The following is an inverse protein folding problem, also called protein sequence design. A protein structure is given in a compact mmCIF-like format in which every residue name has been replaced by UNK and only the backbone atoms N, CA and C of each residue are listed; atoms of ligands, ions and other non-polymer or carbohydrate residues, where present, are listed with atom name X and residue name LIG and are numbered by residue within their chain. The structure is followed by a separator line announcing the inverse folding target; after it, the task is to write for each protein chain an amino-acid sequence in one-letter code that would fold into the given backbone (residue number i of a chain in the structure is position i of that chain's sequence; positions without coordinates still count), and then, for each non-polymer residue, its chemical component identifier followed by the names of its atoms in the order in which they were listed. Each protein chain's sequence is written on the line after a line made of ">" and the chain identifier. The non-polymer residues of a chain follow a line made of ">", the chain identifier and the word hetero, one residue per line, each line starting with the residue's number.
data_IF_891173093428
#
_entry.id   IF_891173093428
#
_cell.length_a   1.000
_cell.length_b   1.000
_cell.length_c   1.000
_cell.angle_alpha   90.00
_cell.angle_beta   90.00
_cell.angle_gamma   90.00
#
_symmetry.space_group_name_H-M   'P 1'
#
loop_
_entity.id
_entity.type
_entity.pdbx_description
1 polymer ?
#
# COMPACT_ATOMS: atom_id res chain seq x y z
N UNK A 1 -2.91 8.92 0.74
CA UNK A 1 -3.86 8.19 1.75
C UNK A 1 -3.69 7.26 2.65
N UNK A 2 -3.31 6.56 2.00
CA UNK A 2 -2.81 5.04 2.87
C UNK A 2 -2.22 5.30 4.15
N UNK A 3 -1.36 5.97 4.30
CA UNK A 3 -0.66 6.42 5.71
C UNK A 3 -1.83 7.37 6.99
N UNK A 4 -2.88 7.81 6.31
CA UNK A 4 -3.70 8.36 7.24
C UNK A 4 -4.34 7.00 8.02
N UNK A 5 -5.05 6.24 6.71
CA UNK A 5 -5.80 5.22 7.59
C UNK A 5 -5.27 4.38 8.54
N UNK A 6 -3.70 4.38 8.53
CA UNK A 6 -3.25 3.22 9.52
C UNK A 6 -2.66 4.33 10.74
N UNK A 7 -3.17 5.26 10.35
CA UNK A 7 -2.23 6.13 11.82
C UNK A 7 -3.77 6.50 12.59
N UNK A 8 -5.17 6.32 11.68
CA UNK A 8 -6.65 6.39 12.20
C UNK A 8 -6.67 5.20 12.95
N UNK A 9 -6.27 4.15 12.51
CA UNK A 9 -6.59 3.09 13.11
C UNK A 9 -5.90 2.93 14.18
N UNK A 10 -4.60 3.14 14.09
CA UNK A 10 -3.86 3.10 15.27
C UNK A 10 -4.35 4.04 16.58
N UNK A 11 -4.55 5.05 16.36
CA UNK A 11 -5.14 6.06 17.60
C UNK A 11 -6.31 5.31 17.84
N UNK A 12 -7.53 4.98 17.00
CA UNK A 12 -8.58 3.81 17.23
C UNK A 12 -7.78 2.59 18.52
N UNK A 13 -6.92 1.89 18.16
CA UNK A 13 -6.78 0.63 18.89
C UNK A 13 -5.84 0.89 19.71
N UNK A 14 -5.03 1.91 20.06
CA UNK A 14 -4.03 2.55 21.58
C UNK A 14 -5.07 3.18 22.05
N UNK A 15 -6.31 4.03 21.65
CA UNK A 15 -6.75 5.34 22.40
C UNK A 15 -7.96 3.87 23.09
N UNK A 16 -8.26 2.81 21.99
CA UNK A 16 -9.27 1.93 22.22
C UNK A 16 -9.15 1.24 24.28
N UNK A 17 -7.96 0.24 23.95
CA UNK A 17 -7.15 -0.45 24.24
C UNK A 17 -6.98 -0.47 26.24
N UNK A 18 -6.81 0.94 26.28
CA UNK A 18 -6.74 0.69 27.87
C UNK A 18 -8.46 0.83 28.27
N UNK A 19 -9.25 0.96 27.67
CA UNK A 19 -10.71 0.69 28.16
C UNK A 19 -11.00 -0.07 28.10
N UNK A 20 -10.57 -1.42 27.90
CA UNK A 20 -10.71 -2.69 27.42
C UNK A 20 -11.17 -3.54 28.85
N UNK A 21 -10.37 -2.93 29.90
CA UNK A 21 -10.52 -3.43 31.64
C UNK A 21 -11.86 -3.46 31.98
N UNK A 22 -12.38 -2.32 31.24
CA UNK A 22 -14.06 -2.25 31.85
C UNK A 22 -15.06 -3.17 31.48
N UNK A 23 -14.83 -4.10 30.39
CA UNK A 23 -15.63 -4.57 29.26
C UNK A 23 -15.91 -5.97 30.07
N UNK A 24 -16.89 -7.28 30.01
CA UNK A 24 -16.40 -8.56 29.84
C UNK A 24 -15.42 -8.83 28.94
N UNK A 25 -14.92 -10.00 29.83
CA UNK A 25 -13.93 -10.80 29.06
C UNK A 25 -13.96 -10.79 27.18
N UNK A 26 -15.02 -11.40 27.08
CA UNK A 26 -15.94 -11.89 25.75
C UNK A 26 -15.79 -10.19 25.21
N UNK A 27 -16.55 -9.43 25.63
CA UNK A 27 -16.82 -7.90 25.15
C UNK A 27 -15.21 -7.74 24.35
N UNK A 28 -14.30 -7.64 25.42
CA UNK A 28 -13.26 -7.06 25.31
C UNK A 28 -11.91 -7.71 24.27
N UNK A 29 -12.01 -9.48 24.23
CA UNK A 29 -11.58 -10.11 23.26
C UNK A 29 -12.65 -9.75 21.70
N UNK A 30 -13.72 -10.00 21.71
CA UNK A 30 -14.03 -9.82 20.30
C UNK A 30 -13.62 -8.53 19.77
N UNK A 31 -13.99 -7.48 20.51
CA UNK A 31 -13.12 -5.68 20.41
C UNK A 31 -11.69 -5.82 20.08
N UNK A 32 -10.97 -6.52 21.05
CA UNK A 32 -9.28 -6.27 20.56
C UNK A 32 -9.29 -7.22 19.26
N UNK A 33 -9.72 -8.08 18.67
CA UNK A 33 -9.42 -8.87 17.27
C UNK A 33 -10.10 -7.94 16.47
N UNK A 34 -11.52 -7.94 16.66
CA UNK A 34 -12.04 -6.24 15.09
C UNK A 34 -11.15 -5.46 15.13
N UNK A 35 -10.46 -4.73 16.21
CA UNK A 35 -9.62 -3.63 16.33
C UNK A 35 -8.35 -4.13 15.30
N UNK A 36 -7.46 -5.17 16.06
CA UNK A 36 -6.52 -5.49 15.32
C UNK A 36 -6.57 -6.35 14.27
N UNK A 37 -7.90 -6.95 13.53
CA UNK A 37 -8.36 -7.00 12.13
C UNK A 37 -7.93 -5.73 11.23
N UNK A 38 -8.52 -4.73 11.82
CA UNK A 38 -8.81 -3.37 10.95
C UNK A 38 -7.30 -2.99 10.98
N UNK A 39 -6.28 -2.63 11.58
CA UNK A 39 -5.28 -2.44 11.79
C UNK A 39 -4.67 -3.28 11.09
N UNK A 40 -4.48 -4.55 10.69
CA UNK A 40 -3.97 -4.76 9.58
C UNK A 40 -4.26 -4.81 8.26
N UNK A 41 -5.33 -4.83 8.30
CA UNK A 41 -6.16 -4.45 6.87
C UNK A 41 -5.62 -3.07 6.61
N UNK A 42 -5.49 -1.96 7.42
CA UNK A 42 -5.19 -0.76 7.05
C UNK A 42 -3.36 -0.55 7.06
N UNK A 43 -3.13 -1.69 7.90
CA UNK A 43 -1.38 -1.70 7.31
C UNK A 43 -1.03 -1.95 6.46
N UNK A 44 -1.88 -3.25 5.61
CA UNK A 44 -1.98 -4.36 4.22
C UNK A 44 -2.41 -3.12 3.15
N UNK A 45 -3.12 -2.45 3.20
CA UNK A 45 -4.16 -1.41 2.23
C UNK A 45 -4.75 -2.85 1.42
N UNK A 46 -4.33 -3.92 1.32
CA UNK A 46 -5.47 -4.53 0.42
C UNK A 46 -6.44 -5.87 1.38
N UNK A 47 -7.50 -6.40 1.55
CA UNK A 47 -7.58 -7.81 1.72
C UNK A 47 -7.45 -8.84 1.92
N UNK A 48 -6.32 -9.23 2.62
CA UNK A 48 -6.11 -10.70 2.51
C UNK A 48 -5.97 -11.59 3.93
N UNK A 49 -6.43 -12.88 3.63
CA UNK A 49 -6.72 -13.56 4.70
C UNK A 49 -5.38 -13.74 5.96
N UNK A 50 -4.09 -13.32 4.72
CA UNK A 50 -2.83 -13.17 5.84
C UNK A 50 -3.27 -11.98 7.20
N UNK A 51 -3.46 -10.84 6.49
CA UNK A 51 -3.71 -10.00 6.88
C UNK A 51 -4.84 -9.47 8.52
N UNK A 52 -5.82 -11.10 8.13
CA UNK A 52 -6.87 -10.98 8.84
C UNK A 52 -6.45 -11.89 10.23
N UNK A 53 -5.95 -12.78 9.67
CA UNK A 53 -4.77 -13.84 10.42
C UNK A 53 -3.99 -13.10 11.56
N UNK A 54 -3.23 -12.49 10.61
CA UNK A 54 -1.89 -11.48 11.75
C UNK A 54 -2.61 -10.72 12.53
N UNK A 55 -4.02 -9.83 12.12
CA UNK A 55 -4.25 -9.14 12.88
C UNK A 55 -4.97 -9.65 13.71
N UNK A 56 -5.12 -10.92 13.66
CA UNK A 56 -5.67 -11.55 14.93
C UNK A 56 -4.86 -11.82 15.88
N UNK A 57 -3.87 -12.63 15.30
CA UNK A 57 -2.98 -12.93 16.06
C UNK A 57 -2.21 -11.79 16.85
N UNK A 58 -1.74 -10.83 16.22
CA UNK A 58 -1.73 -9.88 16.83
C UNK A 58 -2.25 -9.35 18.15
N UNK A 59 -3.86 -9.16 17.59
CA UNK A 59 -4.45 -9.17 19.33
C UNK A 59 -4.58 -9.87 20.12
N UNK A 60 -4.71 -11.33 19.75
CA UNK A 60 -4.39 -12.53 21.21
C UNK A 60 -2.80 -12.21 21.46
N UNK A 61 -2.01 -12.04 21.00
CA UNK A 61 -1.05 -11.39 21.35
C UNK A 61 -0.42 -10.80 22.65
N UNK A 62 -1.10 -9.58 21.84
CA UNK A 62 -1.17 -8.56 22.41
C UNK A 62 -1.88 -7.98 23.83
N UNK A 63 -2.92 -9.17 23.90
CA UNK A 63 -3.95 -9.46 24.79
C UNK A 63 -3.58 -10.03 26.31
N UNK A 64 -2.78 -11.20 25.46
CA UNK A 64 -2.08 -12.05 26.63
C UNK A 64 -0.76 -11.22 27.42
N UNK A 65 -0.16 -10.59 26.81
CA UNK A 65 1.17 -9.50 27.06
C UNK A 65 0.74 -8.30 27.58
N UNK A 66 -0.53 -8.09 28.15
CA UNK A 66 -0.88 -6.46 28.39
C UNK A 66 -0.60 -6.27 29.46
N UNK A 67 -0.90 -6.98 30.41
CA UNK A 67 -0.62 -7.00 32.40
C UNK A 67 0.31 -7.05 32.64
N UNK A 68 1.22 -7.89 31.92
CA UNK A 68 2.71 -8.29 32.62
C UNK A 68 3.78 -7.21 31.44
N UNK A 69 3.25 -7.11 30.71
CA UNK A 69 4.52 -5.97 29.53
C UNK A 69 3.75 -5.31 28.58
N UNK A 70 2.94 -4.32 28.92
CA UNK A 70 2.87 -3.24 28.01
C UNK A 70 3.53 -3.14 26.71
N UNK A 71 4.92 -3.15 27.10
CA UNK A 71 5.73 -2.82 25.47
C UNK A 71 5.75 -3.98 24.50
N UNK A 72 5.93 -5.39 25.12
CA UNK A 72 5.88 -6.66 24.23
C UNK A 72 4.72 -6.71 23.67
N UNK A 73 3.41 -6.27 24.79
CA UNK A 73 1.76 -6.72 24.01
C UNK A 73 1.62 -5.52 22.59
N UNK A 74 2.24 -4.34 23.04
CA UNK A 74 2.19 -3.71 21.54
C UNK A 74 2.82 -3.86 20.37
N UNK A 75 4.09 -4.08 20.91
CA UNK A 75 5.61 -4.63 19.53
C UNK A 75 4.59 -6.40 18.90
N UNK A 76 3.89 -7.02 19.70
CA UNK A 76 3.29 -8.14 19.14
C UNK A 76 1.64 -7.74 18.24
N UNK A 77 1.36 -6.80 18.48
CA UNK A 77 0.30 -6.40 17.82
C UNK A 77 0.49 -5.70 16.84
N UNK A 78 1.42 -4.52 16.82
CA UNK A 78 2.16 -4.03 15.93
C UNK A 78 2.97 -4.95 14.68
N UNK A 79 3.79 -5.28 15.10
CA UNK A 79 4.65 -6.74 14.54
C UNK A 79 3.83 -7.25 13.64
N UNK A 80 2.80 -7.60 14.22
CA UNK A 80 1.97 -9.11 13.49
C UNK A 80 0.90 -8.09 12.59
N UNK A 81 0.43 -7.14 12.89
CA UNK A 81 -0.50 -6.28 11.98
C UNK A 81 -0.36 -5.50 10.85
N UNK A 82 1.69 -5.93 10.87
CA UNK A 82 2.56 -5.18 9.95
C UNK A 82 3.13 -6.50 8.91
N UNK A 83 2.65 -7.38 9.10
CA UNK A 83 3.25 -9.17 9.44
C UNK A 83 3.22 -9.18 7.15
N UNK A 84 2.02 -9.03 7.22
CA UNK A 84 1.86 -9.16 5.81
C UNK A 84 2.44 -8.20 4.41
N UNK A 85 2.74 -6.82 4.94
CA UNK A 85 3.08 -5.74 4.64
C UNK A 85 4.61 -6.28 4.43
N UNK A 86 5.47 -6.82 5.35
CA UNK A 86 6.47 -7.01 5.53
C UNK A 86 6.85 -7.96 4.66
N UNK A 87 6.29 -9.17 4.34
CA UNK A 87 6.66 -9.78 3.37
C UNK A 87 6.93 -9.15 1.77
N UNK A 88 6.07 -7.66 1.79
CA UNK A 88 6.00 -6.88 0.47
C UNK A 88 7.01 -6.28 0.46
N UNK A 89 8.16 -6.02 1.44
CA UNK A 89 9.35 -5.52 1.63
C UNK A 89 10.45 -6.15 0.74
N UNK A 90 10.78 -5.79 -0.86
CA UNK A 90 11.22 -6.29 -1.74
C UNK A 90 13.28 -6.88 -1.01
N UNK A 91 13.28 -5.63 -0.52
CA UNK A 91 14.81 -5.43 -0.29
C UNK A 91 15.30 -5.94 1.53
N UNK A 92 16.31 -6.78 1.26
CA UNK A 92 16.40 -8.31 2.70
C UNK A 92 16.52 -6.92 3.72
N UNK A 93 17.36 -5.58 3.47
CA UNK A 93 17.84 -4.74 4.29
C UNK A 93 16.35 -4.25 5.08
N UNK A 94 16.05 -3.87 4.16
CA UNK A 94 14.77 -2.53 4.17
C UNK A 94 13.52 -3.57 4.58
N UNK A 95 13.50 -4.84 4.45
CA UNK A 95 12.62 -5.54 5.47
C UNK A 95 12.58 -5.56 6.93
N UNK A 96 13.99 -6.24 7.20
CA UNK A 96 14.46 -6.14 8.17
C UNK A 96 14.64 -5.16 9.45
N UNK A 97 14.82 -3.40 8.91
CA UNK A 97 14.41 -2.18 9.14
C UNK A 97 12.82 -2.14 9.47
N UNK A 98 11.72 -2.67 8.62
CA UNK A 98 10.36 -2.54 8.55
C UNK A 98 9.74 -3.72 9.90
N UNK A 99 10.39 -4.26 10.06
CA UNK A 99 10.19 -5.24 11.17
C UNK A 99 10.70 -4.88 12.45
N UNK A 100 12.21 -4.28 12.65
CA UNK A 100 12.28 -3.58 13.72
C UNK A 100 11.55 -2.31 13.91
N UNK A 101 11.17 -1.17 13.33
CA UNK A 101 10.20 0.12 13.28
C UNK A 101 8.81 -0.78 13.68
N UNK A 102 8.30 -1.81 13.42
CA UNK A 102 7.45 -2.32 13.78
C UNK A 102 7.45 -3.22 15.08
N UNK A 103 8.24 -3.48 15.37
CA UNK A 103 8.23 -4.32 16.89
C UNK A 103 8.71 -2.56 17.84
N UNK A 104 9.74 -1.96 17.50
CA UNK A 104 9.63 -0.70 18.59
C UNK A 104 8.81 0.24 18.54
N UNK A 105 8.60 0.82 17.03
CA UNK A 105 6.92 1.81 17.22
C UNK A 105 5.68 1.23 18.48
N UNK A 106 6.00 -0.20 17.91
CA UNK A 106 4.65 -0.63 18.63
C UNK A 106 4.50 -1.09 20.16
N UNK A 107 6.18 -1.44 20.08
CA UNK A 107 6.98 -1.50 22.20
C UNK A 107 6.44 0.28 22.62
N UNK A 108 7.19 0.85 22.01
CA UNK A 108 6.85 2.54 22.60
C UNK A 108 5.02 2.78 22.51
N UNK A 109 4.39 2.41 21.36
CA UNK A 109 3.11 2.69 21.42
C UNK A 109 2.15 2.25 22.38
N UNK A 110 2.65 0.72 22.79
CA UNK A 110 1.98 -0.18 24.27
C UNK A 110 2.69 0.58 25.35
N UNK A 111 3.83 0.96 25.38
CA UNK A 111 4.23 1.61 26.71
C UNK A 111 3.50 3.16 27.32
N UNK A 112 3.62 4.24 26.46
CA UNK A 112 2.45 5.03 26.58
C UNK A 112 1.46 5.14 26.74
N UNK A 113 0.67 4.54 25.83
CA UNK A 113 -0.77 4.46 25.70
C UNK A 113 -1.07 3.97 27.29
N UNK A 114 -0.64 2.47 27.63
CA UNK A 114 -0.69 2.14 29.28
C UNK A 114 0.01 3.29 30.24
N UNK A 115 1.05 3.46 30.16
CA UNK A 115 1.35 4.48 31.27
C UNK A 115 0.80 6.09 31.53
N UNK A 116 -0.15 6.35 30.55
CA UNK A 116 -0.52 7.75 30.35
C UNK A 116 -2.38 7.16 30.57
N UNK A 117 -2.94 5.82 30.59
CA UNK A 117 -4.22 5.54 30.57
C UNK A 117 -5.19 5.93 31.56
N UNK A 118 -4.78 6.47 32.80
CA UNK A 118 -5.92 7.54 33.77
C UNK A 118 -5.22 8.56 33.52
N UNK A 119 -4.00 9.19 33.02
CA UNK A 119 -4.43 10.84 32.43
C UNK A 119 -5.36 11.58 32.11
N UNK A 120 -5.29 12.67 32.90
CA UNK A 120 -6.24 13.73 32.16
C UNK A 120 -6.66 13.88 30.54
N UNK A 121 -8.14 14.04 30.57
CA UNK A 121 -8.32 13.47 28.89
C UNK A 121 -7.42 14.37 27.83
N UNK A 122 -6.95 15.39 28.50
CA UNK A 122 -6.38 15.85 27.28
C UNK A 122 -5.07 15.00 26.75
N UNK A 123 -4.23 15.04 28.19
CA UNK A 123 -2.88 14.36 27.88
C UNK A 123 -2.75 13.14 27.25
N UNK A 124 -4.37 12.31 27.27
CA UNK A 124 -4.35 10.99 27.10
C UNK A 124 -4.94 11.10 25.72
N UNK A 125 -5.39 12.19 24.83
CA UNK A 125 -5.57 13.01 23.63
C UNK A 125 -4.65 12.54 22.62
N UNK A 126 -3.65 13.64 23.18
CA UNK A 126 -1.85 13.27 22.78
C UNK A 126 -1.16 12.42 22.82
N UNK A 127 -1.18 11.74 23.76
CA UNK A 127 -0.65 10.12 24.15
C UNK A 127 -1.19 9.07 22.56
N UNK A 128 -2.94 9.30 22.73
CA UNK A 128 -3.13 8.60 21.62
C UNK A 128 -2.47 8.74 20.43
N UNK A 129 -2.35 9.96 19.68
CA UNK A 129 -1.85 10.63 18.45
C UNK A 129 -0.52 10.08 18.84
N UNK A 130 0.43 10.61 19.72
CA UNK A 130 1.77 9.68 20.20
C UNK A 130 2.00 8.29 19.02
N UNK A 131 1.29 7.45 20.19
CA UNK A 131 0.75 5.90 20.06
C UNK A 131 0.80 6.16 18.75
N UNK A 132 -0.33 6.20 17.90
CA UNK A 132 -0.58 6.21 16.60
C UNK A 132 0.53 6.72 15.19
N UNK A 133 1.38 7.49 15.93
CA UNK A 133 2.43 7.98 14.80
C UNK A 133 3.19 6.97 15.11
N UNK A 134 3.86 6.34 16.63
CA UNK A 134 4.84 5.19 16.26
C UNK A 134 4.42 3.78 15.83
N UNK A 135 3.27 3.50 15.82
CA UNK A 135 2.62 2.50 15.52
C UNK A 135 2.60 2.43 13.88
N UNK A 136 2.44 3.63 13.24
CA UNK A 136 2.41 3.49 12.01
C UNK A 136 3.91 3.89 11.17
N UNK A 137 5.26 3.76 12.29
CA UNK A 137 6.42 3.97 11.62
C UNK A 137 6.69 3.12 10.29
N UNK A 138 6.30 1.74 10.67
CA UNK A 138 6.79 0.96 9.36
C UNK A 138 6.60 1.28 7.86
N UNK A 139 5.49 2.09 8.06
CA UNK A 139 5.25 2.91 6.91
C UNK A 139 6.04 3.73 5.99
N UNK A 140 6.49 4.12 6.98
CA UNK A 140 7.87 4.71 6.35
C UNK A 140 8.95 3.98 5.74
N UNK A 141 9.02 2.56 5.56
CA UNK A 141 9.39 1.67 4.51
C UNK A 141 8.78 1.61 3.53
N UNK A 142 9.33 1.75 2.21
CA UNK A 142 8.42 1.48 1.34
C UNK A 142 8.23 -0.11 0.59
N UNK A 143 6.79 -0.22 0.49
CA UNK A 143 6.37 -1.74 0.31
C UNK A 143 5.68 -2.16 -1.20
N UNK A 144 6.16 -2.73 -1.32
CA UNK A 144 5.97 -3.43 -3.16
C UNK A 144 4.05 -3.17 -3.21
N UNK A 145 3.31 -2.97 -4.74
CA UNK A 145 2.16 -3.04 -4.98
C UNK A 145 1.87 -4.38 -4.84
N UNK A 146 0.65 -4.72 -4.00
CA UNK A 146 0.14 -6.14 -3.73
C UNK A 146 -0.19 -6.80 -5.20
N UNK A 147 -0.42 -6.01 -6.11
CA UNK A 147 -0.67 -6.69 -7.51
C UNK A 147 0.68 -7.17 -8.08
N UNK A 148 1.49 -6.34 -8.25
CA UNK A 148 2.92 -6.68 -8.48
C UNK A 148 4.05 -7.87 -7.93
N UNK A 149 3.92 -7.51 -6.36
CA UNK A 149 4.59 -8.43 -5.56
C UNK A 149 3.66 -10.21 -5.68
N UNK A 150 2.41 -9.82 -5.78
CA UNK A 150 1.49 -11.16 -6.52
C UNK A 150 1.59 -11.42 -7.55
N UNK A 151 2.27 -10.50 -8.37
CA UNK A 151 2.59 -11.56 -10.40
C UNK A 151 4.22 -11.88 -9.93
N UNK A 152 5.38 -11.26 -9.27
CA UNK A 152 6.08 -12.12 -9.02
C UNK A 152 6.48 -13.57 -8.19
N UNK A 153 5.55 -13.29 -7.38
CA UNK A 153 5.54 -14.31 -6.85
C UNK A 153 5.29 -15.36 -7.41
N UNK A 154 3.88 -15.43 -8.27
CA UNK A 154 3.36 -16.64 -8.94
C UNK A 154 4.47 -16.70 -10.02
N UNK A 155 5.11 -16.07 -10.75
CA UNK A 155 6.20 -16.11 -11.43
C UNK A 155 7.48 -16.77 -10.97
N UNK A 156 7.36 -16.88 -9.77
CA UNK A 156 8.51 -17.90 -9.16
C UNK A 156 8.34 -19.39 -8.98
N UNK A 157 6.86 -19.46 -9.26
CA UNK A 157 6.51 -21.26 -9.30
C UNK A 157 6.06 -21.04 -10.97
N UNK A 158 6.52 -20.59 -11.98
CA UNK A 158 6.13 -20.92 -13.26
C UNK A 158 7.55 -20.61 -13.94
N UNK A 159 7.58 -21.35 -15.30
CA UNK A 159 8.66 -21.11 -16.27
C UNK A 159 8.27 -21.00 -17.40
N UNK A 160 9.54 -20.23 -18.18
CA UNK A 160 9.51 -19.86 -19.17
C UNK A 160 9.19 -18.82 -19.62
N UNK A 161 8.42 -18.08 -20.96
CA UNK A 161 8.00 -16.95 -21.18
C UNK A 161 7.13 -16.17 -20.39
N UNK A 162 5.52 -17.31 -19.96
CA UNK A 162 4.80 -17.13 -18.98
C UNK A 162 5.46 -16.37 -17.68
N UNK A 163 6.43 -16.76 -17.51
CA UNK A 163 7.25 -16.16 -16.01
C UNK A 163 7.82 -14.65 -16.69
N UNK A 164 8.13 -14.83 -17.76
CA UNK A 164 8.55 -13.33 -18.02
C UNK A 164 7.47 -12.26 -18.01
N UNK A 165 6.41 -12.60 -18.80
CA UNK A 165 5.08 -11.83 -19.22
C UNK A 165 4.59 -11.08 -17.62
N UNK A 166 5.01 -12.28 -16.97
CA UNK A 166 4.22 -12.02 -15.19
C UNK A 166 5.36 -10.86 -14.60
N UNK A 167 6.35 -10.98 -14.91
CA UNK A 167 7.97 -9.96 -14.16
C UNK A 167 7.19 -8.76 -15.10
N UNK A 168 7.48 -8.72 -16.82
CA UNK A 168 7.35 -7.76 -17.21
C UNK A 168 6.07 -6.69 -16.83
N UNK A 169 4.84 -7.69 -16.43
CA UNK A 169 3.79 -7.19 -15.70
C UNK A 169 3.59 -6.66 -14.68
N UNK A 170 4.50 -6.87 -13.42
CA UNK A 170 4.85 -6.65 -12.34
C UNK A 170 5.41 -5.09 -12.51
N UNK A 171 6.53 -5.22 -13.25
CA UNK A 171 7.30 -3.97 -13.27
C UNK A 171 6.33 -2.33 -13.98
N UNK A 172 6.16 -3.52 -15.24
CA UNK A 172 4.75 -2.17 -15.52
C UNK A 172 3.83 -1.56 -14.90
N UNK A 173 3.37 -2.18 -13.37
CA UNK A 173 2.67 -2.52 -12.48
C UNK A 173 3.59 -1.17 -11.41
N UNK A 174 5.03 -1.08 -11.37
CA UNK A 174 5.35 -0.55 -10.44
C UNK A 174 6.35 0.92 -10.81
N UNK A 175 6.15 0.96 -12.18
CA UNK A 175 6.63 2.19 -13.14
C UNK A 175 5.01 3.33 -13.85
N UNK A 176 3.82 2.77 -13.45
CA UNK A 176 3.01 3.31 -14.17
C UNK A 176 1.94 4.03 -12.97
N UNK A 177 1.66 5.02 -12.88
CA UNK A 177 1.07 6.19 -12.40
C UNK A 177 -0.13 6.54 -12.39
N UNK A 178 -1.40 5.97 -12.00
CA UNK A 178 -2.53 5.42 -12.02
C UNK A 178 -3.09 6.99 -12.27
N UNK A 179 -2.62 8.04 -11.77
CA UNK A 179 -3.23 9.46 -11.39
C UNK A 179 -3.10 10.17 -13.10
N UNK A 180 -2.20 9.37 -13.93
CA UNK A 180 -2.58 9.81 -15.62
C UNK A 180 -3.48 9.64 -16.14
N UNK A 181 -3.98 8.30 -15.74
CA UNK A 181 -5.22 7.84 -16.39
C UNK A 181 -6.58 8.62 -16.10
N UNK A 182 -7.47 8.93 -17.17
CA UNK A 182 -8.95 9.53 -16.74
C UNK A 182 -9.66 8.51 -16.06
N UNK A 183 -10.55 8.70 -15.12
CA UNK A 183 -11.66 7.77 -14.39
C UNK A 183 -12.40 6.35 -15.15
N UNK A 184 -11.94 6.45 -16.44
CA UNK A 184 -12.77 5.40 -16.83
C UNK A 184 -12.20 4.26 -17.52
N UNK A 185 -10.69 5.00 -17.76
CA UNK A 185 -9.61 4.24 -18.36
C UNK A 185 -8.66 3.52 -17.14
N UNK A 186 -8.73 4.81 -15.83
CA UNK A 186 -8.45 3.75 -14.84
C UNK A 186 -9.21 2.48 -13.97
N UNK A 187 -10.72 2.75 -14.11
CA UNK A 187 -11.48 2.35 -13.59
C UNK A 187 -11.07 0.58 -14.29
N UNK A 188 -10.67 0.72 -16.27
CA UNK A 188 -10.92 -0.61 -16.84
C UNK A 188 -9.46 -0.77 -16.67
N UNK A 189 -8.01 0.04 -15.98
CA UNK A 189 -6.91 -0.51 -15.96
C UNK A 189 -7.08 -1.37 -14.66
N UNK A 190 -7.82 -0.86 -13.59
CA UNK A 190 -8.09 -1.92 -12.67
C UNK A 190 -8.59 -3.18 -12.83
N UNK A 191 -9.66 -3.20 -13.33
CA UNK A 191 -10.22 -4.85 -13.97
C UNK A 191 -9.38 -5.34 -14.58
N UNK A 192 -8.97 -4.83 -15.63
CA UNK A 192 -7.57 -5.97 -16.53
C UNK A 192 -6.22 -6.24 -15.19
N UNK A 193 -5.85 -5.56 -14.49
CA UNK A 193 -5.03 -5.79 -13.86
C UNK A 193 -5.78 -7.65 -12.34
N UNK A 194 -6.87 -7.08 -11.84
CA UNK A 194 -7.87 -8.37 -11.40
C UNK A 194 -7.79 -9.16 -12.03
N UNK A 195 -8.14 -9.23 -13.64
CA UNK A 195 -8.30 -10.23 -14.64
C UNK A 195 -6.66 -10.87 -14.71
N UNK A 196 -5.92 -10.33 -15.13
CA UNK A 196 -4.50 -10.51 -15.11
C UNK A 196 -4.38 -11.60 -13.85
N UNK A 197 -4.41 -10.87 -12.87
CA UNK A 197 -4.20 -11.87 -11.37
C UNK A 197 -4.75 -12.89 -11.26
N UNK A 198 -5.85 -12.97 -11.86
CA UNK A 198 -6.85 -14.19 -11.54
C UNK A 198 -6.34 -15.55 -12.73
N UNK A 199 -6.03 -14.83 -14.19
CA UNK A 199 -5.31 -15.95 -15.03
C UNK A 199 -4.11 -16.28 -14.27
N UNK A 200 -2.99 -15.87 -14.22
CA UNK A 200 -1.37 -16.01 -13.53
C UNK A 200 -2.29 -16.97 -12.40
N UNK A 201 -3.14 -16.52 -11.46
CA UNK A 201 -3.29 -17.59 -10.16
C UNK A 201 -3.97 -18.82 -10.58
N UNK A 202 -4.72 -19.22 -11.39
CA UNK A 202 -5.18 -20.21 -12.46
C UNK A 202 -3.85 -20.74 -13.07
N UNK A 203 -3.47 -20.33 -13.96
CA UNK A 203 -2.18 -21.31 -14.24
C UNK A 203 -0.72 -21.20 -13.36
N UNK A 204 -0.83 -20.64 -12.22
CA UNK A 204 -0.16 -21.44 -11.02
C UNK A 204 -0.90 -22.94 -10.27
N UNK A 205 -1.99 -23.50 -10.68
CA UNK A 205 -2.93 -24.02 -10.08
C UNK A 205 -2.60 -25.15 -11.17
N UNK A 206 -2.92 -25.25 -12.03
CA UNK A 206 -2.51 -25.98 -13.54
C UNK A 206 -1.43 -26.45 -13.26
N UNK A 207 -0.37 -25.36 -13.36
CA UNK A 207 0.94 -26.16 -13.02
C UNK A 207 1.37 -27.10 -12.16
N UNK A 208 0.82 -27.23 -11.42
CA UNK A 208 0.73 -27.56 -9.86
C UNK A 208 0.13 -29.17 -10.09
N UNK A 209 -0.86 -29.19 -10.86
CA UNK A 209 -1.62 -30.32 -11.34
C UNK A 209 -0.83 -31.35 -12.38
N UNK A 210 -0.61 -32.30 -12.30
CA UNK A 210 -0.18 -33.47 -13.25
C UNK A 210 -1.12 -33.71 -13.90
N UNK A 211 -1.29 -33.62 -15.25
CA UNK A 211 -1.83 -34.19 -16.19
C UNK A 211 -1.82 -33.45 -17.62
N UNK A 212 -2.56 -34.60 -18.28
CA UNK A 212 -2.69 -35.71 -20.03
C UNK A 212 -2.62 -34.08 -20.80
N UNK A 213 -2.77 -34.33 -22.17
CA UNK A 213 -2.33 -33.44 -23.03
C UNK A 213 -3.58 -32.05 -23.52
N UNK A 214 -5.10 -32.45 -22.96
CA UNK A 214 -5.84 -31.03 -22.86
C UNK A 214 -5.84 -30.19 -21.69
N UNK A 215 -5.02 -30.47 -21.19
CA UNK A 215 -4.09 -29.70 -19.86
C UNK A 215 -3.37 -28.78 -20.21
N UNK A 216 -2.14 -29.35 -21.83
CA UNK A 216 -0.86 -28.45 -22.37
C UNK A 216 -2.00 -27.55 -22.91
N UNK A 217 -2.90 -27.61 -23.72
CA UNK A 217 -4.03 -26.64 -24.74
C UNK A 217 -4.64 -26.12 -23.80
N UNK A 218 -4.79 -25.97 -22.59
CA UNK A 218 -5.39 -25.12 -21.51
C UNK A 218 -4.56 -24.37 -20.69
N UNK A 219 -3.12 -24.81 -21.08
CA UNK A 219 -2.35 -23.49 -20.42
C UNK A 219 -1.59 -22.75 -21.18
N UNK A 220 -1.54 -23.44 -22.81
CA UNK A 220 -1.10 -22.72 -23.96
C UNK A 220 -2.31 -21.19 -23.85
N UNK A 221 -3.25 -21.69 -23.83
CA UNK A 221 -4.97 -20.43 -24.34
C UNK A 221 -4.51 -19.91 -22.78
N UNK A 222 -3.76 -20.12 -21.54
CA UNK A 222 -3.80 -19.05 -20.45
C UNK A 222 -2.68 -17.98 -20.61
N UNK A 223 -1.60 -19.11 -21.40
CA UNK A 223 -0.57 -18.40 -21.66
C UNK A 223 -0.98 -17.12 -22.16
N UNK A 224 -1.40 -17.70 -23.81
CA UNK A 224 -1.71 -16.70 -24.34
C UNK A 224 -2.44 -15.39 -23.72
N UNK A 225 -3.36 -15.42 -23.26
CA UNK A 225 -4.70 -14.36 -22.54
C UNK A 225 -3.49 -13.87 -21.78
N UNK A 226 -2.82 -14.37 -20.68
CA UNK A 226 -1.94 -13.78 -19.79
C UNK A 226 -0.65 -12.87 -20.37
N UNK A 227 0.02 -13.31 -21.66
CA UNK A 227 0.44 -12.27 -22.36
C UNK A 227 -0.30 -11.31 -23.36
N UNK A 228 -1.61 -11.42 -23.95
CA UNK A 228 -2.32 -10.39 -24.75
C UNK A 228 -2.93 -9.23 -23.10
N UNK A 229 -2.86 -9.55 -21.93
CA UNK A 229 -3.14 -8.70 -20.92
C UNK A 229 -2.01 -7.68 -20.64
N UNK A 230 -1.14 -7.97 -20.55
CA UNK A 230 -0.18 -7.55 -20.08
C UNK A 230 0.45 -6.66 -21.24
N UNK A 231 0.31 -6.96 -22.43
CA UNK A 231 0.75 -6.41 -23.55
C UNK A 231 -0.44 -5.18 -23.87
N UNK A 232 -1.49 -5.65 -23.76
CA UNK A 232 -3.02 -4.46 -23.47
C UNK A 232 -2.43 -3.60 -22.53
N UNK A 233 -2.55 -4.04 -21.26
CA UNK A 233 -1.97 -3.04 -20.13
C UNK A 233 -0.58 -2.14 -20.95
N UNK A 234 0.05 -2.63 -21.29
CA UNK A 234 1.71 -1.92 -21.54
C UNK A 234 0.94 -0.92 -23.03
N UNK A 235 -0.11 -0.99 -23.72
CA UNK A 235 0.03 -0.01 -24.46
C UNK A 235 -1.01 0.65 -23.96
N UNK A 236 -2.48 0.49 -23.48
CA UNK A 236 -3.19 1.47 -22.70
C UNK A 236 -1.62 2.56 -21.64
N UNK A 237 -1.05 2.19 -21.37
CA UNK A 237 -0.24 3.15 -20.39
C UNK A 237 0.37 4.02 -21.42
N UNK A 238 1.12 3.59 -22.29
CA UNK A 238 1.95 4.13 -23.12
C UNK A 238 1.01 5.27 -24.15
N UNK A 239 -0.14 4.65 -24.56
CA UNK A 239 -0.77 5.79 -24.92
C UNK A 239 -1.36 6.75 -24.03
N UNK A 240 -1.54 6.50 -22.57
CA UNK A 240 -1.91 7.61 -21.46
C UNK A 240 -0.65 8.49 -21.16
N UNK A 241 0.64 8.12 -21.28
CA UNK A 241 1.69 8.61 -21.05
C UNK A 241 1.76 9.54 -22.23
N UNK A 242 1.64 9.21 -23.63
CA UNK A 242 1.74 10.06 -24.56
C UNK A 242 0.77 11.23 -24.89
N UNK A 243 -0.51 10.97 -24.45
CA UNK A 243 -1.47 11.99 -23.96
C UNK A 243 -0.98 12.41 -23.37
N UNK A 244 -0.77 12.67 -22.18
CA UNK A 244 -0.20 13.27 -21.08
C UNK A 244 0.97 14.32 -21.88
N UNK A 245 1.82 13.74 -22.08
CA UNK A 245 3.28 14.42 -22.80
C UNK A 245 2.47 15.36 -23.81
N UNK A 246 1.64 14.94 -24.54
CA UNK A 246 0.99 16.29 -25.48
C UNK A 246 0.32 17.53 -24.67
N UNK A 247 -0.22 17.04 -24.20
CA UNK A 247 -1.51 18.28 -22.79
C UNK A 247 0.32 19.40 -22.78
N UNK A 248 1.02 18.28 -21.94
CA UNK A 248 2.36 18.78 -21.15
C UNK A 248 2.21 19.96 -22.31
N UNK A 249 3.30 19.42 -23.32
CA UNK A 249 3.81 20.56 -24.62
C UNK A 249 2.61 21.41 -25.31
N UNK A 250 1.72 21.18 -25.17
CA UNK A 250 0.70 22.33 -25.43
C UNK A 250 0.85 23.39 -23.86
N UNK A 251 0.80 23.03 -22.73
CA UNK A 251 0.79 24.07 -22.06
C UNK A 251 2.07 24.97 -22.20
N UNK A 252 3.34 24.04 -22.24
CA UNK A 252 4.88 25.10 -22.39
C UNK A 252 4.48 25.95 -23.81
N UNK A 253 4.06 25.34 -24.59
CA UNK A 253 3.79 26.06 -26.11
C UNK A 253 3.14 27.73 -25.77
N UNK A 254 2.03 27.33 -24.88
CA UNK A 254 0.89 28.39 -24.01
C UNK A 254 1.72 29.56 -23.09
N UNK A 255 2.80 28.78 -22.25
CA UNK A 255 3.52 29.64 -21.09
C UNK A 255 4.42 30.59 -22.54
N UNK A 256 4.91 29.73 -23.12
CA UNK A 256 5.91 30.36 -23.99
C UNK A 256 5.44 32.18 -24.84
N UNK A 257 4.17 31.82 -25.16
CA UNK A 257 3.66 32.80 -25.49
C UNK A 257 3.13 33.89 -24.55
N UNK A 258 3.03 33.57 -23.04
CA UNK A 258 2.83 34.20 -22.07
C UNK A 258 4.03 35.02 -21.98
N UNK A 259 5.16 34.55 -21.69
CA UNK A 259 6.45 35.15 -21.64
C UNK A 259 6.80 35.78 -22.91
N UNK A 260 6.58 35.57 -23.91
CA UNK A 260 7.08 36.32 -25.03
C UNK A 260 5.69 37.57 -24.82
N UNK A 261 4.54 37.75 -24.62
CA UNK A 261 3.41 39.01 -24.17
C UNK A 261 4.40 39.64 -23.09
N UNK A 262 4.87 39.19 -22.19
CA UNK A 262 5.40 39.42 -21.25
C UNK A 262 6.73 40.65 -21.30
N UNK A 263 7.48 39.64 -22.29
CA UNK A 263 8.58 40.58 -22.44
C UNK A 263 8.26 41.47 -23.75
N UNK A 264 7.67 41.67 -24.17
CA UNK A 264 6.93 42.74 -25.07
C UNK A 264 6.28 44.08 -24.29
N UNK A 265 5.83 43.35 -23.09
CA UNK A 265 5.04 44.89 -22.00
C UNK A 265 6.65 45.27 -21.61
N UNK A 266 7.20 44.94 -21.06
CA UNK A 266 8.49 45.33 -20.52
C UNK A 266 9.29 46.16 -21.37
N UNK A 267 9.28 46.30 -22.96
CA UNK A 267 9.45 47.24 -23.56
C UNK A 267 8.77 48.00 -24.22
N UNK A 268 7.68 47.65 -23.97
CA UNK A 268 6.69 48.87 -24.00
C UNK A 268 6.87 50.03 -22.89
N UNK A 269 7.04 49.38 -21.64
CA UNK A 269 7.12 50.09 -20.95
C UNK A 269 8.53 50.84 -20.39
N UNK A 270 9.63 50.26 -20.87
CA UNK A 270 11.09 51.13 -21.06
C UNK A 270 11.03 52.31 -22.02
N UNK A 271 10.21 51.71 -23.00
CA UNK A 271 9.96 52.80 -24.08
C UNK A 271 8.97 54.28 -23.94
N UNK A 272 8.23 53.87 -22.91
CA UNK A 272 7.30 55.34 -22.26
C UNK A 272 8.24 55.84 -21.48
N UNK A 273 9.30 55.01 -20.29
CA UNK A 273 9.73 55.71 -19.40
C UNK A 273 10.92 56.80 -20.07
N UNK A 274 11.43 55.82 -21.26
CA UNK A 274 12.67 56.77 -22.35
C UNK A 274 11.99 58.10 -22.68
N UNK A 275 10.62 58.35 -23.26
CA UNK A 275 9.98 59.23 -23.87
C UNK A 275 9.41 60.69 -22.72
N UNK A 276 9.14 60.51 -21.54
CA UNK A 276 8.67 61.24 -20.60
C UNK A 276 10.57 62.09 -19.93
N UNK A 277 11.39 61.33 -19.97
CA UNK A 277 12.89 61.55 -19.46
C UNK A 277 13.76 62.79 -20.20
#
# INVERSE_FOLDING_TARGET
>A
MKALTSIVAGGIVFGVLPLTTRLSSVAAATLLVALGVLLALAASATPSALAVAAGALGAYGGGVLLDAAPALAGAALVGLCFAERSVRVRERNARIVHVVLALAGGALAGYVSTRYALAEPMVRAVVIVIAAVLASAPLLVPADDPIAFALDDIARDLDGTVADDLRAGADLRRSVDESLLDPDSAKSARRAWKSLLSLARARARLSRTPGRRVQDAVERRVDERIHAHVDGLTRMYVAADAANAATLSLDDGALSNVDAAGSSMDEVSKAIVDEVA
#
